data_IF_401037649775
#
_entry.id   IF_401037649775
#
_cell.length_a   1.000
_cell.length_b   1.000
_cell.length_c   1.000
_cell.angle_alpha   90.00
_cell.angle_beta   90.00
_cell.angle_gamma   90.00
#
_symmetry.space_group_name_H-M   'P 1'
#
loop_
_entity.id
_entity.type
_entity.pdbx_description
1 polymer ?
#
# COMPACT_ATOMS: atom_id res chain seq x y z
N UNK A 1 -11.56 -4.16 -89.64
CA UNK A 1 -12.57 -3.19 -88.75
C UNK A 1 -11.92 -3.41 -87.20
N UNK A 2 -11.19 -2.47 -87.06
CA UNK A 2 -10.49 -3.20 -85.36
C UNK A 2 -10.93 -2.04 -84.84
N UNK A 3 -11.61 -2.60 -83.35
CA UNK A 3 -12.33 -1.89 -82.89
C UNK A 3 -11.68 -1.32 -81.60
N UNK A 4 -11.92 -0.16 -81.59
CA UNK A 4 -10.85 0.92 -80.59
C UNK A 4 -11.74 0.83 -78.89
N UNK A 5 -10.87 -0.18 -78.17
CA UNK A 5 -11.06 -0.10 -77.13
C UNK A 5 -11.85 1.20 -76.73
N UNK A 6 -12.58 1.70 -75.68
CA UNK A 6 -12.93 2.81 -75.17
C UNK A 6 -12.17 3.03 -74.20
N UNK A 7 -11.71 4.73 -73.99
CA UNK A 7 -10.59 5.13 -73.13
C UNK A 7 -11.30 5.00 -71.42
N UNK A 8 -10.00 5.02 -70.81
CA UNK A 8 -10.63 4.66 -69.28
C UNK A 8 -11.46 6.07 -69.09
N UNK A 9 -12.64 5.76 -68.07
CA UNK A 9 -13.23 6.63 -67.38
C UNK A 9 -12.14 7.06 -66.65
N UNK A 10 -12.47 8.89 -66.56
CA UNK A 10 -11.65 9.53 -65.37
C UNK A 10 -12.15 8.95 -64.28
N UNK A 11 -11.16 8.42 -63.25
CA UNK A 11 -11.65 8.50 -61.45
C UNK A 11 -12.25 9.32 -61.32
N UNK A 12 -13.39 8.95 -61.12
CA UNK A 12 -14.71 9.30 -59.65
C UNK A 12 -13.90 9.84 -58.80
N UNK A 13 -13.65 11.35 -58.92
CA UNK A 13 -12.83 12.59 -57.68
C UNK A 13 -13.91 12.08 -56.20
N UNK A 14 -13.60 10.80 -55.46
CA UNK A 14 -14.54 10.82 -54.41
C UNK A 14 -15.00 12.31 -53.51
N UNK A 15 -15.75 12.70 -53.31
CA UNK A 15 -15.83 14.45 -52.45
C UNK A 15 -15.31 14.25 -51.26
N UNK A 16 -14.32 15.28 -50.95
CA UNK A 16 -13.73 15.83 -49.64
C UNK A 16 -14.21 15.56 -48.76
N UNK A 17 -13.95 14.82 -47.71
CA UNK A 17 -14.57 14.41 -46.27
C UNK A 17 -15.28 16.04 -45.78
N UNK A 18 -16.18 15.56 -45.29
CA UNK A 18 -16.83 17.03 -44.72
C UNK A 18 -15.92 17.52 -43.61
N UNK A 19 -16.02 18.74 -43.54
CA UNK A 19 -15.00 19.30 -42.17
C UNK A 19 -15.94 19.17 -40.98
N UNK A 20 -15.28 18.25 -40.07
CA UNK A 20 -15.57 18.11 -38.67
C UNK A 20 -15.43 19.23 -38.05
N UNK A 21 -16.46 20.11 -37.24
CA UNK A 21 -16.36 21.38 -36.15
C UNK A 21 -15.50 21.02 -35.18
N UNK A 22 -14.82 21.89 -34.34
CA UNK A 22 -14.16 21.36 -32.65
C UNK A 22 -13.23 20.82 -32.49
N UNK A 23 -12.33 20.57 -31.26
CA UNK A 23 -11.38 20.49 -31.04
C UNK A 23 -11.00 19.03 -30.88
N UNK A 24 -11.91 17.77 -31.29
CA UNK A 24 -11.39 16.40 -31.70
C UNK A 24 -11.15 15.98 -32.72
N UNK A 25 -10.35 15.18 -32.80
CA UNK A 25 -10.07 14.37 -33.54
C UNK A 25 -10.90 13.33 -34.35
N UNK A 26 -11.08 12.91 -35.61
CA UNK A 26 -12.09 11.59 -36.01
C UNK A 26 -11.28 10.70 -34.92
N UNK A 27 -10.79 10.46 -34.86
CA UNK A 27 -10.10 9.21 -34.66
C UNK A 27 -10.43 9.04 -32.85
N UNK A 28 -9.89 10.47 -31.98
CA UNK A 28 -10.80 10.50 -30.68
C UNK A 28 -12.37 10.61 -30.70
N UNK A 29 -13.17 10.80 -31.58
CA UNK A 29 -14.37 10.92 -31.68
C UNK A 29 -14.87 9.55 -31.46
N UNK A 30 -14.28 8.76 -32.60
CA UNK A 30 -14.62 7.46 -32.54
C UNK A 30 -14.50 6.39 -31.15
N UNK A 31 -13.09 6.74 -30.83
CA UNK A 31 -12.68 5.70 -29.40
C UNK A 31 -13.66 6.46 -28.51
N UNK A 32 -13.93 7.29 -28.29
CA UNK A 32 -15.02 8.05 -27.16
C UNK A 32 -16.50 7.76 -27.16
N UNK A 33 -17.13 7.55 -28.23
CA UNK A 33 -18.30 7.74 -28.94
C UNK A 33 -19.13 7.45 -28.17
N UNK A 34 -18.99 6.01 -26.94
CA UNK A 34 -19.82 5.41 -26.03
C UNK A 34 -20.35 6.62 -24.70
N UNK A 35 -18.64 7.27 -24.68
CA UNK A 35 -18.96 7.58 -23.51
C UNK A 35 -19.40 9.01 -23.69
N UNK A 36 -19.03 9.18 -24.63
CA UNK A 36 -19.94 10.99 -25.49
C UNK A 36 -20.94 10.82 -25.15
N UNK A 37 -21.97 9.33 -25.75
CA UNK A 37 -23.21 9.19 -26.01
C UNK A 37 -24.07 9.08 -24.49
N UNK A 38 -23.55 9.19 -23.55
CA UNK A 38 -23.83 9.41 -22.03
C UNK A 38 -24.36 11.02 -21.73
N UNK A 39 -25.78 10.91 -21.98
CA UNK A 39 -26.31 12.08 -22.07
C UNK A 39 -25.95 12.96 -20.93
N UNK A 40 -25.42 12.88 -19.70
CA UNK A 40 -24.72 13.25 -18.74
C UNK A 40 -23.72 14.07 -18.86
N UNK A 41 -22.09 13.45 -19.58
CA UNK A 41 -21.62 13.79 -20.52
C UNK A 41 -20.90 14.66 -22.05
N UNK A 42 -21.80 14.10 -22.47
CA UNK A 42 -21.72 14.43 -24.45
C UNK A 42 -20.32 14.88 -24.80
N UNK A 43 -20.29 15.64 -25.94
CA UNK A 43 -19.05 16.08 -26.48
C UNK A 43 -18.12 16.97 -25.48
N UNK A 44 -18.71 18.12 -25.18
CA UNK A 44 -17.75 19.01 -23.77
C UNK A 44 -17.31 18.20 -22.51
N UNK A 45 -17.85 17.22 -22.48
CA UNK A 45 -16.92 16.11 -21.20
C UNK A 45 -15.53 15.90 -21.96
N UNK A 46 -15.62 15.20 -22.84
CA UNK A 46 -14.74 14.70 -23.15
C UNK A 46 -13.68 16.16 -24.09
N UNK A 47 -13.92 16.97 -24.45
CA UNK A 47 -13.35 18.36 -24.95
C UNK A 47 -12.13 18.42 -23.44
N UNK A 48 -13.26 18.83 -22.49
CA UNK A 48 -12.88 19.00 -21.18
C UNK A 48 -11.78 18.13 -20.48
N UNK A 49 -11.56 17.02 -20.56
CA UNK A 49 -10.91 15.51 -20.24
C UNK A 49 -9.45 15.95 -21.32
N UNK A 50 -9.92 16.23 -22.59
CA UNK A 50 -8.44 16.43 -23.63
C UNK A 50 -7.79 17.64 -23.16
N UNK A 51 -8.38 18.71 -22.66
CA UNK A 51 -7.52 19.76 -22.11
C UNK A 51 -7.13 19.84 -20.88
N UNK A 52 -7.49 18.52 -19.89
CA UNK A 52 -7.28 18.81 -18.54
C UNK A 52 -6.08 17.83 -18.01
N UNK A 53 -5.43 18.42 -17.31
CA UNK A 53 -3.88 18.09 -16.84
C UNK A 53 -4.11 17.34 -15.23
N UNK A 54 -3.39 16.14 -14.81
CA UNK A 54 -3.66 15.36 -13.53
C UNK A 54 -2.69 14.92 -13.29
N UNK A 55 -1.95 15.02 -12.11
CA UNK A 55 -0.72 14.26 -11.47
C UNK A 55 -1.36 13.39 -10.55
N UNK A 56 -0.63 11.87 -10.65
CA UNK A 56 -0.91 10.76 -9.77
C UNK A 56 0.19 10.56 -9.23
N UNK A 57 0.10 10.63 -7.78
CA UNK A 57 0.93 10.20 -7.07
C UNK A 57 0.86 9.22 -6.41
N UNK A 58 2.10 8.02 -6.39
CA UNK A 58 1.92 6.70 -6.10
C UNK A 58 1.22 5.76 -7.47
N UNK A 59 1.87 4.93 -7.48
CA UNK A 59 1.68 3.85 -8.26
C UNK A 59 1.41 2.62 -7.96
N UNK A 60 0.83 2.71 -6.65
CA UNK A 60 0.39 1.49 -5.79
C UNK A 60 -0.74 1.36 -6.25
N UNK A 61 -1.50 0.41 -5.42
CA UNK A 61 -2.91 -0.46 -5.42
C UNK A 61 -3.93 0.58 -5.95
N UNK A 62 -3.88 1.91 -5.48
CA UNK A 62 -5.06 3.19 -5.93
C UNK A 62 -4.11 3.62 -6.93
N UNK A 63 -3.54 3.71 -7.63
CA UNK A 63 -2.70 4.11 -8.59
C UNK A 63 -2.58 3.89 -10.08
N UNK A 64 -2.31 2.04 -9.94
CA UNK A 64 -2.07 1.36 -10.41
C UNK A 64 -4.01 0.69 -10.95
N UNK A 65 -5.05 1.51 -10.55
CA UNK A 65 -6.28 1.70 -10.97
C UNK A 65 -6.66 2.85 -11.57
N UNK A 66 -5.58 3.70 -11.42
CA UNK A 66 -5.94 5.00 -11.51
C UNK A 66 -5.42 5.23 -12.87
N UNK A 67 -4.34 5.15 -13.36
CA UNK A 67 -3.95 5.47 -14.47
C UNK A 67 -4.39 4.52 -15.50
N UNK A 68 -5.07 3.65 -15.46
CA UNK A 68 -5.87 2.95 -16.77
C UNK A 68 -7.01 3.67 -17.56
N UNK A 69 -8.01 3.89 -16.58
CA UNK A 69 -9.17 4.80 -16.41
C UNK A 69 -8.88 6.31 -16.30
N UNK A 70 -7.88 7.20 -16.23
CA UNK A 70 -7.70 8.46 -16.86
C UNK A 70 -7.23 8.37 -18.42
N UNK A 71 -6.58 7.19 -18.45
CA UNK A 71 -5.84 7.55 -19.43
C UNK A 71 -6.69 6.78 -20.68
N UNK A 72 -7.62 5.95 -20.90
CA UNK A 72 -8.73 5.12 -21.31
C UNK A 72 -10.20 6.09 -21.53
N UNK A 73 -10.34 7.15 -20.51
CA UNK A 73 -10.99 8.16 -20.43
C UNK A 73 -11.05 9.13 -21.37
N UNK A 74 -9.32 9.64 -21.77
CA UNK A 74 -9.13 10.42 -22.38
C UNK A 74 -8.52 11.53 -21.71
N UNK A 75 -8.04 11.49 -20.40
CA UNK A 75 -7.10 12.75 -20.07
C UNK A 75 -6.11 12.94 -20.68
N UNK A 76 -6.20 13.88 -21.45
CA UNK A 76 -5.40 14.84 -22.78
C UNK A 76 -3.73 14.40 -21.31
N UNK A 77 -2.96 15.12 -20.38
CA UNK A 77 -2.01 15.01 -19.93
C UNK A 77 -2.30 14.85 -18.54
N UNK A 78 -1.37 13.22 -18.32
CA UNK A 78 -1.37 12.59 -17.36
C UNK A 78 -0.36 12.45 -16.76
N UNK A 79 0.37 12.37 -15.53
CA UNK A 79 2.04 12.34 -14.65
C UNK A 79 1.47 11.47 -13.49
N UNK A 80 2.74 10.15 -14.02
CA UNK A 80 2.69 9.46 -12.28
C UNK A 80 4.03 9.79 -11.79
N UNK A 81 3.79 9.64 -10.51
CA UNK A 81 4.85 10.11 -9.14
C UNK A 81 5.07 8.77 -8.56
N UNK A 82 6.48 7.81 -8.78
CA UNK A 82 6.24 7.06 -7.96
C UNK A 82 7.69 6.37 -8.08
N UNK A 83 8.61 6.11 -6.50
CA UNK A 83 9.73 5.72 -6.78
C UNK A 83 9.74 4.34 -6.33
N UNK A 84 9.06 3.22 -6.34
CA UNK A 84 9.29 2.09 -6.34
C UNK A 84 9.31 1.06 -7.43
N UNK A 85 9.95 -0.04 -7.36
CA UNK A 85 9.84 -1.10 -8.66
C UNK A 85 8.78 -2.15 -8.08
N UNK A 86 8.51 -2.37 -9.30
CA UNK A 86 7.46 -3.52 -8.94
C UNK A 86 7.87 -5.15 -8.28
N UNK A 87 6.95 -5.55 -7.56
CA UNK A 87 7.05 -6.60 -6.48
C UNK A 87 6.15 -8.11 -6.51
N UNK A 88 6.64 -8.92 -6.56
CA UNK A 88 5.67 -10.24 -6.51
C UNK A 88 4.73 -10.29 -5.49
N UNK A 89 4.67 -9.42 -4.17
CA UNK A 89 4.10 -9.21 -3.14
C UNK A 89 2.88 -8.32 -3.26
N UNK A 90 3.18 -7.58 -4.20
CA UNK A 90 2.21 -6.04 -4.59
C UNK A 90 1.20 -6.55 -5.68
N UNK A 91 1.22 -7.73 -6.45
CA UNK A 91 0.39 -7.72 -7.73
C UNK A 91 -1.02 -8.16 -7.79
N UNK A 92 -1.07 -8.30 -6.59
CA UNK A 92 -2.58 -9.31 -5.62
C UNK A 92 -3.79 -7.60 -5.61
N UNK A 93 -2.89 -7.19 -5.70
CA UNK A 93 -3.65 -5.43 -5.72
C UNK A 93 -3.20 -4.29 -6.57
N UNK A 94 -2.25 -4.61 -7.53
CA UNK A 94 -1.86 -4.01 -8.10
C UNK A 94 -1.90 -4.71 -9.92
N UNK A 95 -3.02 -4.36 -10.04
CA UNK A 95 -3.45 -5.24 -11.08
C UNK A 95 -2.96 -4.98 -12.73
N UNK A 96 -2.54 -3.85 -12.65
CA UNK A 96 -1.68 -3.31 -13.94
C UNK A 96 -0.11 -3.86 -14.29
N UNK A 97 0.48 -4.66 -13.00
CA UNK A 97 2.19 -5.21 -13.26
C UNK A 97 1.72 -6.78 -13.62
N UNK A 98 2.62 -7.07 -14.15
CA UNK A 98 2.72 -8.27 -14.11
C UNK A 98 4.00 -9.24 -13.43
N UNK A 99 4.10 -10.42 -13.39
CA UNK A 99 5.03 -11.26 -12.75
C UNK A 99 6.42 -10.83 -13.55
N UNK A 100 6.18 -10.92 -14.97
CA UNK A 100 7.56 -10.32 -15.23
C UNK A 100 8.49 -9.30 -15.45
N UNK A 101 7.44 -8.55 -14.80
CA UNK A 101 7.99 -7.04 -14.48
C UNK A 101 8.42 -7.18 -13.11
N UNK A 102 7.85 -8.07 -12.25
CA UNK A 102 8.30 -7.85 -10.56
C UNK A 102 9.90 -8.85 -10.65
N UNK A 103 9.43 -9.95 -11.60
CA UNK A 103 10.75 -10.33 -11.88
C UNK A 103 12.17 -9.39 -12.06
N UNK A 104 11.73 -8.92 -13.14
CA UNK A 104 12.91 -7.67 -13.52
C UNK A 104 12.83 -6.41 -12.72
N UNK A 105 11.84 -6.40 -11.68
CA UNK A 105 12.26 -5.22 -11.03
C UNK A 105 12.23 -3.55 -11.41
N UNK A 106 10.91 -3.76 -12.91
CA UNK A 106 10.66 -2.38 -13.34
C UNK A 106 10.33 -1.51 -12.48
N UNK A 107 10.64 -0.15 -12.41
CA UNK A 107 10.50 1.01 -12.09
C UNK A 107 8.74 1.20 -12.06
N UNK A 108 8.05 1.01 -11.36
CA UNK A 108 6.19 1.52 -11.17
C UNK A 108 6.21 2.49 -12.15
N UNK A 109 6.82 3.58 -12.21
CA UNK A 109 6.43 4.46 -12.99
C UNK A 109 6.60 4.49 -14.63
N UNK A 110 7.72 3.52 -14.97
CA UNK A 110 7.85 2.60 -16.21
C UNK A 110 6.81 1.67 -16.90
N UNK A 111 6.44 1.36 -16.20
CA UNK A 111 5.96 -0.36 -15.92
C UNK A 111 4.36 0.54 -16.40
N UNK A 112 3.97 1.55 -15.71
CA UNK A 112 2.30 2.62 -15.89
C UNK A 112 2.68 3.02 -16.76
N UNK A 113 3.95 4.21 -17.80
CA UNK A 113 4.02 4.39 -18.88
C UNK A 113 3.58 3.56 -19.83
N UNK A 114 4.24 2.33 -19.72
CA UNK A 114 4.06 0.87 -20.65
C UNK A 114 3.39 0.62 -21.19
N UNK A 115 2.27 0.26 -19.85
CA UNK A 115 0.94 -0.26 -20.24
C UNK A 115 -0.26 1.36 -20.48
N UNK A 116 0.06 2.27 -20.30
CA UNK A 116 -1.18 3.91 -21.01
C UNK A 116 -0.47 3.90 -22.38
N UNK A 117 0.74 3.81 -22.77
CA UNK A 117 0.91 4.23 -24.02
C UNK A 117 0.67 2.96 -25.18
N UNK A 118 0.26 1.88 -24.53
CA UNK A 118 -0.60 0.72 -25.42
C UNK A 118 -1.75 0.55 -25.68
N UNK A 119 -2.40 1.32 -23.98
CA UNK A 119 -3.88 1.28 -23.94
C UNK A 119 -4.62 2.88 -24.99
N UNK A 120 -3.88 3.76 -24.67
CA UNK A 120 -4.19 4.95 -25.47
C UNK A 120 -3.24 5.97 -25.82
N UNK A 121 -2.61 5.69 -26.72
CA UNK A 121 -1.78 6.57 -27.54
C UNK A 121 -1.99 7.73 -27.75
N UNK A 122 -3.20 8.48 -27.74
CA UNK A 122 -3.51 10.07 -27.89
C UNK A 122 -3.59 10.72 -26.52
N UNK A 123 -2.80 10.22 -25.71
CA UNK A 123 -3.16 10.57 -23.98
C UNK A 123 -1.53 11.01 -23.87
N UNK A 124 -0.93 12.06 -23.39
CA UNK A 124 -0.01 12.60 -23.28
C UNK A 124 0.85 12.13 -21.20
N UNK A 125 1.35 10.72 -21.54
CA UNK A 125 1.85 10.17 -20.49
C UNK A 125 3.17 10.57 -19.69
N UNK A 126 3.58 11.25 -19.02
CA UNK A 126 4.70 11.29 -17.90
C UNK A 126 5.24 10.58 -17.05
N UNK A 127 6.27 10.83 -16.42
CA UNK A 127 6.82 9.42 -15.40
C UNK A 127 7.39 10.79 -14.67
N UNK A 128 7.48 10.57 -13.48
CA UNK A 128 8.29 10.84 -12.41
C UNK A 128 8.67 9.65 -11.43
N UNK A 129 10.16 9.36 -11.69
CA UNK A 129 10.79 8.30 -10.88
C UNK A 129 11.17 8.65 -9.50
N UNK A 130 10.55 9.37 -8.89
CA UNK A 130 10.60 10.14 -7.47
C UNK A 130 9.95 9.94 -6.53
N UNK A 131 10.42 10.60 -5.24
CA UNK A 131 9.50 10.52 -3.78
C UNK A 131 8.98 11.85 -3.81
N UNK A 132 7.83 11.91 -3.84
CA UNK A 132 7.26 13.09 -3.45
C UNK A 132 7.08 13.57 -1.89
N UNK A 133 8.25 14.12 -1.85
CA UNK A 133 8.60 14.82 -0.33
C UNK A 133 8.39 16.34 -0.25
N UNK A 134 8.64 17.14 0.43
CA UNK A 134 8.25 18.62 0.60
C UNK A 134 9.30 19.70 -0.21
N UNK A 135 10.34 18.65 0.00
CA UNK A 135 11.88 19.69 -0.72
C UNK A 135 11.55 19.79 -2.31
N UNK A 136 10.95 18.36 -3.16
CA UNK A 136 10.72 18.20 -4.33
C UNK A 136 9.50 19.01 -4.62
N UNK A 137 8.01 18.87 -3.97
CA UNK A 137 6.61 18.95 -4.53
C UNK A 137 6.89 20.38 -4.93
N UNK A 138 7.27 21.38 -4.62
CA UNK A 138 6.86 22.73 -5.50
C UNK A 138 7.57 22.83 -6.78
N UNK A 139 8.89 22.31 -6.82
CA UNK A 139 9.18 22.22 -8.09
C UNK A 139 8.48 21.32 -9.28
N UNK A 140 7.83 20.01 -8.39
CA UNK A 140 7.30 18.89 -9.50
C UNK A 140 5.99 19.95 -9.83
N UNK A 141 5.14 21.04 -8.94
CA UNK A 141 4.10 20.76 -9.85
C UNK A 141 4.36 22.26 -10.71
N UNK A 142 5.56 22.90 -10.57
CA UNK A 142 5.76 24.10 -11.72
C UNK A 142 6.43 23.85 -12.76
N UNK A 143 7.49 22.60 -12.63
CA UNK A 143 8.25 22.58 -14.04
C UNK A 143 8.31 20.72 -14.72
N UNK A 144 7.99 19.98 -13.47
CA UNK A 144 8.09 18.75 -14.04
C UNK A 144 6.86 17.99 -14.12
N UNK A 145 5.63 17.85 -13.62
CA UNK A 145 4.70 17.61 -14.27
C UNK A 145 3.78 18.01 -15.36
N UNK A 146 3.49 17.30 -15.61
CA UNK A 146 2.19 17.72 -16.82
C UNK A 146 2.96 18.25 -17.82
N UNK A 147 4.09 17.77 -18.42
CA UNK A 147 4.37 18.35 -19.83
C UNK A 147 4.61 19.84 -19.36
N UNK A 148 5.04 20.24 -18.50
CA UNK A 148 5.30 21.96 -17.77
C UNK A 148 4.10 22.63 -17.64
N UNK A 149 3.27 21.86 -17.93
CA UNK A 149 1.88 22.76 -17.09
C UNK A 149 1.78 22.10 -15.93
N UNK A 150 0.95 23.51 -14.91
CA UNK A 150 0.35 23.27 -13.31
C UNK A 150 -0.38 22.05 -13.62
N UNK A 151 -0.66 21.15 -12.92
CA UNK A 151 -1.91 20.16 -12.81
C UNK A 151 -3.58 20.67 -12.03
N UNK A 152 -4.25 20.70 -12.96
CA UNK A 152 -5.61 20.82 -13.13
C UNK A 152 -6.27 20.41 -11.29
N UNK A 153 -5.44 19.10 -11.42
CA UNK A 153 -5.88 17.71 -10.26
C UNK A 153 -5.05 17.57 -10.03
N UNK A 154 -4.74 17.20 -8.69
CA UNK A 154 -3.53 16.46 -8.12
C UNK A 154 -4.43 14.86 -7.34
N UNK A 155 -4.04 13.81 -7.67
CA UNK A 155 -4.66 12.57 -6.75
C UNK A 155 -3.29 12.02 -5.94
N UNK A 156 -3.67 11.82 -4.71
CA UNK A 156 -3.06 11.23 -3.84
C UNK A 156 -3.54 9.70 -3.80
N UNK A 157 -2.67 8.98 -4.25
CA UNK A 157 -2.61 7.77 -4.34
C UNK A 157 -1.79 6.46 -3.36
N UNK A 158 -1.17 7.53 -2.38
CA UNK A 158 0.15 7.34 -1.69
C UNK A 158 -0.61 6.65 -0.30
N UNK A 159 0.47 5.47 -0.13
CA UNK A 159 0.09 4.53 0.99
C UNK A 159 0.83 5.26 2.55
N UNK A 160 1.37 6.23 2.68
CA UNK A 160 2.15 6.94 3.52
C UNK A 160 1.98 8.02 3.72
N UNK A 161 1.94 8.75 5.30
CA UNK A 161 1.45 9.71 5.75
C UNK A 161 2.53 10.37 5.57
N UNK A 162 4.16 10.60 5.25
CA UNK A 162 4.68 11.73 4.91
C UNK A 162 4.32 12.30 3.43
N UNK A 163 4.06 11.09 2.33
CA UNK A 163 3.92 12.13 1.09
C UNK A 163 2.23 12.26 0.87
N UNK A 164 1.66 11.79 1.79
CA UNK A 164 0.29 12.19 1.81
C UNK A 164 0.00 13.86 2.50
N UNK A 165 0.82 14.18 3.47
CA UNK A 165 0.57 15.17 3.82
C UNK A 165 1.52 16.36 2.99
N UNK A 166 2.68 15.62 2.48
CA UNK A 166 3.75 16.75 1.24
C UNK A 166 2.79 16.86 0.20
N UNK A 167 1.69 16.07 -0.53
CA UNK A 167 0.73 16.15 -1.34
C UNK A 167 0.17 17.69 -1.45
N UNK A 168 -0.65 17.31 0.02
CA UNK A 168 -1.71 18.01 0.40
C UNK A 168 -1.25 19.78 1.06
N UNK A 169 -0.23 19.56 1.44
CA UNK A 169 0.96 20.57 1.54
C UNK A 169 1.02 21.70 0.55
N UNK A 170 1.51 21.10 -1.17
CA UNK A 170 1.62 21.29 -1.80
C UNK A 170 -0.19 21.87 -3.12
N UNK A 171 -0.49 20.99 -2.73
CA UNK A 171 -2.07 21.86 -3.54
C UNK A 171 -2.64 22.73 -2.34
N UNK A 172 -2.43 23.08 -1.48
CA UNK A 172 -2.94 24.46 -0.98
C UNK A 172 -2.13 25.63 -1.15
N UNK A 173 -0.92 25.11 -1.26
CA UNK A 173 -0.34 26.55 -1.44
C UNK A 173 -0.25 26.96 -3.24
N UNK A 174 -0.57 25.84 -4.27
CA UNK A 174 -0.90 26.01 -5.67
C UNK A 174 -2.09 26.18 -5.95
N UNK A 175 -3.03 26.14 -4.88
CA UNK A 175 -4.63 26.24 -5.19
C UNK A 175 -4.76 25.07 -5.87
N UNK A 176 -4.67 23.91 -6.05
CA UNK A 176 -4.97 22.94 -6.76
C UNK A 176 -5.80 21.99 -5.12
N UNK A 177 -7.20 21.41 -6.47
CA UNK A 177 -7.87 20.39 -5.65
C UNK A 177 -7.21 18.96 -5.53
N UNK A 178 -7.32 18.48 -4.87
CA UNK A 178 -6.53 17.40 -4.33
C UNK A 178 -8.12 15.90 -4.28
N UNK A 179 -7.70 14.87 -4.59
CA UNK A 179 -8.81 14.00 -4.57
C UNK A 179 -7.95 12.60 -4.00
N UNK A 180 -8.11 12.57 -2.56
CA UNK A 180 -7.25 11.74 -2.00
C UNK A 180 -8.29 10.79 -1.69
N UNK A 181 -7.58 9.18 -1.78
CA UNK A 181 -8.01 8.05 -1.17
C UNK A 181 -6.92 7.17 -0.69
N UNK A 182 -7.61 5.87 0.10
CA UNK A 182 -6.86 5.24 1.37
C UNK A 182 -8.19 4.21 1.15
N UNK A 183 -6.91 3.49 1.62
CA UNK A 183 -7.66 1.69 1.87
C UNK A 183 -6.72 1.03 2.67
N UNK A 184 -7.27 0.19 3.80
CA UNK A 184 -6.31 -0.58 4.84
C UNK A 184 -7.55 -1.45 4.92
N UNK A 185 -6.92 -2.87 4.91
CA UNK A 185 -7.35 -3.84 5.46
C UNK A 185 -8.34 -4.62 4.91
N UNK A 186 -10.15 -4.00 5.32
CA UNK A 186 -11.44 -4.37 4.16
C UNK A 186 -11.98 -2.84 4.16
N UNK A 187 -11.27 -2.20 4.28
CA UNK A 187 -11.81 -0.05 3.94
C UNK A 187 -11.31 0.47 3.17
N UNK A 188 -11.85 1.21 2.85
CA UNK A 188 -11.92 2.40 2.16
C UNK A 188 -12.58 3.32 2.41
N UNK A 189 -11.38 4.87 1.66
CA UNK A 189 -12.02 6.25 2.16
C UNK A 189 -11.75 7.09 1.08
N UNK A 190 -12.59 8.02 0.59
CA UNK A 190 -12.29 8.80 -0.45
C UNK A 190 -12.63 10.34 -0.19
N UNK A 191 -11.62 11.36 -0.61
CA UNK A 191 -12.63 12.65 -0.20
C UNK A 191 -12.01 13.37 -1.48
N UNK A 192 -12.32 14.78 -1.70
CA UNK A 192 -11.67 15.42 -1.96
C UNK A 192 -11.43 17.35 -1.17
N UNK A 193 -10.02 17.70 -1.03
CA UNK A 193 -9.99 18.64 -0.29
C UNK A 193 -9.51 19.75 -1.15
N UNK A 194 -9.62 21.05 -1.08
CA UNK A 194 -8.56 22.35 -0.99
C UNK A 194 -8.99 22.46 -2.43
N UNK A 195 -11.23 22.61 -2.39
CA UNK A 195 -11.54 23.04 -3.17
C UNK A 195 -12.88 24.03 -2.93
N UNK A 196 -12.40 25.14 -3.81
CA UNK A 196 -14.12 26.04 -3.69
C UNK A 196 -14.11 26.56 -1.89
N UNK A 197 -13.14 26.63 -1.31
CA UNK A 197 -12.69 27.37 0.31
C UNK A 197 -13.00 25.97 1.56
N UNK A 198 -12.99 24.69 0.37
CA UNK A 198 -13.49 23.47 1.38
C UNK A 198 -12.02 23.40 2.50
N UNK A 199 -11.82 22.24 3.24
CA UNK A 199 -11.04 22.15 4.03
C UNK A 199 -9.91 21.48 3.24
N UNK A 200 -8.57 21.58 4.01
CA UNK A 200 -7.41 21.29 3.47
C UNK A 200 -7.47 19.71 4.76
N UNK A 201 -6.46 18.68 4.24
CA UNK A 201 -6.30 17.44 5.30
C UNK A 201 -6.34 17.98 7.03
N UNK A 202 -5.31 19.09 6.48
CA UNK A 202 -4.81 19.55 8.16
C UNK A 202 -5.96 20.14 9.38
N UNK A 203 -7.32 20.74 8.02
CA UNK A 203 -8.22 20.74 9.19
C UNK A 203 -8.71 19.76 9.53
N UNK A 204 -8.87 18.79 8.64
CA UNK A 204 -9.58 17.47 9.68
C UNK A 204 -8.38 16.35 10.42
N UNK A 205 -7.14 16.37 10.02
CA UNK A 205 -6.14 15.74 10.18
C UNK A 205 -4.70 17.00 10.64
N UNK A 206 -4.88 17.16 11.97
CA UNK A 206 -4.34 18.74 11.88
C UNK A 206 -2.99 18.31 12.06
N UNK A 207 -2.46 17.50 12.72
CA UNK A 207 -1.03 16.78 12.85
C UNK A 207 -0.80 15.02 12.51
N UNK A 208 0.25 14.91 12.19
CA UNK A 208 -0.08 13.35 12.22
C UNK A 208 0.06 12.89 13.70
N UNK A 209 -0.25 12.25 14.22
CA UNK A 209 -0.38 12.56 16.00
C UNK A 209 1.15 11.23 16.35
N UNK A 210 1.57 11.95 16.73
CA UNK A 210 3.11 11.52 17.52
C UNK A 210 3.27 10.16 17.92
N UNK A 211 4.47 9.61 16.84
CA UNK A 211 4.58 7.87 17.33
C UNK A 211 4.09 6.72 17.03
N UNK A 212 2.82 7.26 16.49
CA UNK A 212 1.41 5.92 16.36
C UNK A 212 1.69 6.12 14.43
N UNK A 213 2.43 5.06 14.15
CA UNK A 213 2.59 4.91 12.85
C UNK A 213 0.54 4.51 12.41
N UNK A 214 0.02 5.55 11.54
CA UNK A 214 -0.88 5.02 10.83
C UNK A 214 -0.45 3.67 10.48
N UNK A 215 -1.18 2.46 10.32
CA UNK A 215 -1.11 1.31 10.04
C UNK A 215 -1.29 1.45 7.99
N UNK A 216 -0.14 1.02 7.25
CA UNK A 216 -0.01 0.62 6.20
C UNK A 216 -0.31 -0.56 5.80
N UNK A 217 -0.85 -0.74 4.35
CA UNK A 217 -1.37 -1.59 3.61
C UNK A 217 -0.37 -3.04 4.07
N UNK A 218 1.35 -2.32 3.60
CA UNK A 218 1.92 -3.53 4.26
C UNK A 218 1.95 -4.07 5.95
N UNK A 219 1.38 -2.99 6.59
CA UNK A 219 1.08 -3.54 8.04
C UNK A 219 0.15 -4.17 8.59
N UNK A 220 -0.94 -3.65 7.95
CA UNK A 220 -2.31 -4.20 8.51
C UNK A 220 -3.23 -5.14 7.59
N UNK A 221 -2.63 -5.78 6.11
CA UNK A 221 -2.51 -6.11 5.24
C UNK A 221 -3.94 -5.04 4.61
N UNK A 222 -4.27 -5.72 2.96
CA UNK A 222 -5.22 -5.28 2.33
C UNK A 222 -5.96 -6.24 1.52
N UNK A 223 -7.05 -5.89 1.34
CA UNK A 223 -8.03 -7.04 0.07
C UNK A 223 -8.14 -6.19 -1.10
N UNK A 224 -7.25 -6.86 -1.54
CA UNK A 224 -6.99 -6.20 -3.32
C UNK A 224 -7.61 -5.58 -4.65
N UNK A 225 -9.15 -6.06 -3.92
CA UNK A 225 -9.84 -5.30 -4.87
C UNK A 225 -10.35 -3.89 -4.05
N UNK A 226 -10.08 -4.00 -2.90
CA UNK A 226 -10.42 -2.29 -1.94
C UNK A 226 -10.16 -1.43 -2.41
N UNK A 227 -8.47 -1.62 -2.94
CA UNK A 227 -7.99 -0.10 -3.54
C UNK A 227 -8.28 0.29 -4.91
N UNK A 228 -8.89 -1.20 -5.50
CA UNK A 228 -9.18 -1.12 -7.08
C UNK A 228 -10.55 -0.28 -7.21
N UNK A 229 -11.43 -0.58 -6.15
CA UNK A 229 -12.76 -0.11 -6.09
C UNK A 229 -12.52 1.81 -5.74
N UNK A 230 -11.70 2.17 -4.77
CA UNK A 230 -11.21 3.33 -4.34
C UNK A 230 -10.64 3.89 -5.31
N UNK A 231 -9.61 3.32 -6.30
CA UNK A 231 -9.03 4.09 -7.27
C UNK A 231 -9.79 4.33 -8.65
N UNK A 232 -10.80 3.61 -8.83
CA UNK A 232 -12.13 3.94 -9.45
C UNK A 232 -12.69 5.16 -9.35
N UNK A 233 -13.04 5.04 -7.83
CA UNK A 233 -13.66 6.44 -7.78
C UNK A 233 -13.32 7.29 -7.54
N UNK A 234 -11.89 7.57 -7.18
CA UNK A 234 -10.69 8.44 -7.31
C UNK A 234 -10.61 9.53 -8.99
N UNK A 235 -10.50 8.11 -9.61
CA UNK A 235 -10.74 8.44 -11.37
C UNK A 235 -11.89 9.30 -12.08
N UNK A 236 -13.09 8.53 -11.39
CA UNK A 236 -14.36 9.64 -11.38
C UNK A 236 -14.28 10.89 -10.65
N UNK A 237 -13.84 11.06 -9.59
CA UNK A 237 -14.03 12.36 -8.83
C UNK A 237 -13.16 13.17 -10.08
N UNK A 238 -11.68 12.67 -9.84
CA UNK A 238 -11.07 13.92 -10.84
C UNK A 238 -11.47 14.04 -12.25
N UNK A 239 -12.22 13.00 -13.27
CA UNK A 239 -12.72 13.78 -14.48
C UNK A 239 -14.08 14.51 -13.91
N UNK A 240 -14.49 14.52 -13.22
CA UNK A 240 -16.14 15.60 -12.15
C UNK A 240 -15.20 16.50 -12.21
N UNK A 241 -14.21 16.55 -11.45
CA UNK A 241 -13.47 18.15 -11.42
C UNK A 241 -12.89 18.53 -12.58
N UNK A 242 -12.20 18.30 -13.29
CA UNK A 242 -12.10 18.66 -14.73
C UNK A 242 -13.35 18.92 -16.09
N UNK A 243 -14.23 18.09 -16.08
CA UNK A 243 -15.21 18.51 -16.78
C UNK A 243 -16.56 19.60 -16.19
N UNK A 244 -15.69 19.85 -14.34
CA UNK A 244 -17.02 20.51 -13.70
C UNK A 244 -18.50 19.98 -14.26
N UNK A 245 -18.53 18.92 -13.58
CA UNK A 245 -19.40 18.15 -14.26
C UNK A 245 -20.58 18.23 -13.26
N UNK A 246 -22.15 18.51 -13.71
CA UNK A 246 -23.68 18.39 -12.98
C UNK A 246 -23.79 17.70 -12.83
N UNK A 247 -25.04 17.59 -11.50
CA UNK A 247 -25.82 16.43 -11.20
C UNK A 247 -26.74 16.40 -11.82
N UNK A 248 -28.22 15.47 -12.18
CA UNK A 248 -29.48 15.40 -12.83
C UNK A 248 -29.78 16.82 -12.43
N UNK A 249 -29.87 17.59 -11.34
CA UNK A 249 -30.49 18.53 -10.77
C UNK A 249 -30.14 19.95 -11.21
N UNK A 250 -28.74 19.79 -11.61
CA UNK A 250 -27.72 21.01 -12.27
C UNK A 250 -26.83 21.04 -11.02
N UNK A 251 -26.53 20.67 -10.39
CA UNK A 251 -26.09 20.85 -9.14
C UNK A 251 -24.51 20.73 -9.46
N UNK A 252 -23.40 21.01 -8.75
CA UNK A 252 -21.90 20.85 -8.59
C UNK A 252 -21.83 19.19 -8.58
N UNK A 253 -21.77 17.85 -9.22
CA UNK A 253 -21.75 16.43 -8.71
C UNK A 253 -20.25 16.40 -7.91
N UNK A 254 -19.84 16.85 -7.09
CA UNK A 254 -18.90 16.73 -6.50
C UNK A 254 -19.27 16.82 -4.74
N UNK A 255 -20.37 15.76 -4.46
CA UNK A 255 -20.84 15.53 -3.18
C UNK A 255 -19.88 15.34 -1.91
N UNK A 256 -18.34 14.57 -2.04
CA UNK A 256 -17.39 14.12 -1.28
C UNK A 256 -16.88 15.40 -1.35
N UNK A 257 -16.73 16.72 -1.94
CA UNK A 257 -15.86 17.77 -1.60
C UNK A 257 -15.81 18.09 0.18
N UNK A 258 -17.04 18.08 0.53
CA UNK A 258 -17.55 18.57 2.16
C UNK A 258 -17.60 17.14 3.09
N UNK A 259 -17.46 15.55 2.16
CA UNK A 259 -17.67 14.51 2.82
C UNK A 259 -16.78 13.44 3.38
N UNK A 260 -16.41 12.68 3.51
CA UNK A 260 -15.57 11.49 3.63
C UNK A 260 -16.42 10.17 3.05
N UNK A 261 -15.81 10.02 1.97
CA UNK A 261 -16.78 8.36 1.34
C UNK A 261 -16.14 7.62 2.36
N UNK A 262 -16.76 6.74 3.04
CA UNK A 262 -16.18 5.01 3.72
C UNK A 262 -16.79 3.89 2.74
N UNK A 263 -15.96 2.98 2.91
CA UNK A 263 -16.36 1.67 2.14
C UNK A 263 -15.68 0.55 3.25
N UNK A 264 -17.04 -0.09 3.41
CA UNK A 264 -16.59 -1.35 4.04
C UNK A 264 -16.75 -2.68 3.56
N UNK A 265 -15.84 -3.60 2.93
CA UNK A 265 -15.71 -4.84 2.14
C UNK A 265 -16.62 -5.59 2.63
N UNK A 266 -16.89 -5.89 3.99
CA UNK A 266 -17.73 -7.53 4.31
C UNK A 266 -19.02 -6.68 4.80
N UNK A 267 -19.40 -5.54 4.79
CA UNK A 267 -20.93 -5.30 4.85
C UNK A 267 -21.42 -4.72 3.43
N UNK A 268 -20.66 -4.66 2.70
CA UNK A 268 -20.79 -3.71 0.83
C UNK A 268 -21.56 -2.39 1.12
N UNK A 269 -21.24 -2.13 2.62
CA UNK A 269 -21.88 -0.68 2.58
C UNK A 269 -21.14 0.98 2.62
N UNK A 270 -21.62 1.61 1.55
CA UNK A 270 -20.99 2.86 2.08
C UNK A 270 -21.82 4.20 2.73
N UNK A 271 -20.92 4.55 3.35
CA UNK A 271 -21.50 5.40 4.64
C UNK A 271 -20.75 6.91 3.68
N UNK A 272 -21.42 7.87 4.19
CA UNK A 272 -20.82 9.67 4.01
C UNK A 272 -20.80 10.21 5.15
N UNK A 273 -19.72 10.61 5.17
CA UNK A 273 -18.97 11.35 7.26
C UNK A 273 -18.75 12.84 6.58
N UNK A 274 -20.01 13.53 7.22
CA UNK A 274 -19.58 15.29 7.01
C UNK A 274 -18.08 15.54 7.50
N UNK A 275 -17.48 16.01 6.71
CA UNK A 275 -16.39 16.38 7.08
C UNK A 275 -16.04 17.61 8.03
N UNK A 276 -14.86 18.06 9.11
CA UNK A 276 -15.09 19.29 9.54
C UNK A 276 -14.81 20.13 8.39
N UNK A 277 -15.24 21.90 8.39
CA UNK A 277 -15.10 22.61 7.58
C UNK A 277 -13.75 23.40 7.51
N UNK A 278 -13.16 23.86 6.80
CA UNK A 278 -11.96 25.17 6.75
C UNK A 278 -12.12 25.67 7.78
N UNK A 279 -10.89 25.45 8.73
CA UNK A 279 -10.38 25.75 9.91
C UNK A 279 -9.95 27.26 9.75
N UNK A 280 -10.24 28.67 10.47
CA UNK A 280 -9.59 29.89 10.39
C UNK A 280 -7.65 29.32 10.88
N UNK A 281 -7.95 28.63 11.39
CA UNK A 281 -6.94 28.70 12.82
C UNK A 281 -6.04 27.21 12.16
N UNK A 282 -6.45 26.73 10.96
CA UNK A 282 -5.53 25.68 10.44
C UNK A 282 -4.17 26.18 10.21
N UNK A 283 -3.17 25.48 10.72
CA UNK A 283 -1.88 25.84 10.27
C UNK A 283 -1.16 25.96 9.20
N UNK A 284 -1.92 25.34 7.61
CA UNK A 284 -1.32 25.19 6.80
C UNK A 284 -2.73 26.01 5.98
N UNK A 285 -3.96 26.05 5.66
CA UNK A 285 -4.82 27.06 4.92
C UNK A 285 -5.27 28.12 5.96
N UNK A 286 -4.87 28.45 7.16
CA UNK A 286 -5.05 29.38 7.62
C UNK A 286 -4.35 30.30 8.00
N UNK A 287 -2.73 30.08 7.27
CA UNK A 287 -2.09 30.86 7.06
C UNK A 287 -0.83 30.63 6.09
N UNK A 288 -1.92 31.16 4.98
CA UNK A 288 -1.12 31.53 3.48
C UNK A 288 0.66 31.48 3.56
N UNK A 289 1.63 30.53 2.91
CA UNK A 289 2.88 30.23 3.04
C UNK A 289 3.05 29.84 4.62
N UNK A 290 2.79 29.26 5.18
CA UNK A 290 3.23 28.35 6.02
C UNK A 290 3.88 27.25 5.92
N UNK A 291 5.32 27.23 5.71
CA UNK A 291 5.91 25.94 5.87
C UNK A 291 5.88 25.31 7.30
N UNK A 292 4.77 24.10 7.23
CA UNK A 292 4.53 23.14 7.93
C UNK A 292 5.91 22.36 8.23
N UNK A 293 6.84 22.14 9.29
CA UNK A 293 7.93 20.96 9.01
C UNK A 293 7.06 19.38 9.29
N UNK A 294 7.38 18.14 8.28
CA UNK A 294 6.55 17.02 8.62
C UNK A 294 8.04 16.54 9.29
N UNK A 295 7.66 16.64 10.71
CA UNK A 295 8.23 16.40 11.98
C UNK A 295 7.95 14.55 12.11
N UNK A 296 7.94 13.99 11.12
CA UNK A 296 7.61 12.62 10.73
C UNK A 296 9.14 11.67 11.35
N UNK A 297 8.99 11.41 12.46
CA UNK A 297 10.19 10.41 12.80
C UNK A 297 10.51 9.27 11.83
N UNK A 298 11.59 9.16 11.36
CA UNK A 298 12.26 8.50 9.98
C UNK A 298 11.85 7.13 10.02
N UNK A 299 11.26 6.41 11.05
CA UNK A 299 11.17 5.25 11.07
C UNK A 299 9.52 5.09 10.43
N UNK A 300 9.15 6.25 9.84
CA UNK A 300 7.66 6.22 8.94
C UNK A 300 7.83 5.91 7.63
N UNK A 301 9.19 5.76 7.35
CA UNK A 301 9.71 5.60 5.60
C UNK A 301 10.78 4.09 5.63
N UNK A 302 10.29 3.31 5.19
CA UNK A 302 10.97 2.02 4.76
C UNK A 302 11.25 1.30 5.75
N UNK A 303 10.70 -0.34 5.25
CA UNK A 303 11.39 -1.56 6.47
C UNK A 303 13.12 -1.61 5.95
N UNK A 304 13.47 -2.07 6.77
CA UNK A 304 14.91 -2.13 7.28
C UNK A 304 15.76 -0.89 7.78
N UNK A 305 15.29 0.15 7.83
CA UNK A 305 16.52 1.08 7.89
C UNK A 305 16.16 1.34 9.81
N UNK A 306 14.63 1.36 9.72
CA UNK A 306 14.31 1.71 11.00
C UNK A 306 14.04 1.00 12.03
N UNK A 307 14.47 -0.11 11.34
CA UNK A 307 14.84 -2.02 12.13
C UNK A 307 16.27 -1.78 12.95
N UNK A 308 16.95 -1.38 11.88
CA UNK A 308 18.35 -1.37 12.16
C UNK A 308 18.34 -0.53 13.39
N UNK A 309 18.29 1.02 13.30
CA UNK A 309 18.51 2.07 13.83
C UNK A 309 17.07 1.85 15.27
N UNK A 310 16.01 0.99 15.55
CA UNK A 310 15.52 0.77 16.60
C UNK A 310 16.68 -0.55 17.39
N UNK A 311 17.10 -1.26 16.56
CA UNK A 311 17.97 -2.72 16.87
C UNK A 311 19.38 -2.41 18.11
N UNK A 312 19.54 -1.21 17.59
CA UNK A 312 21.22 -0.44 17.70
C UNK A 312 20.90 0.32 19.16
N UNK A 313 19.15 0.14 20.07
CA UNK A 313 19.21 0.97 20.98
C UNK A 313 19.27 -0.16 21.96
N UNK A 314 19.49 -1.62 21.82
CA UNK A 314 19.95 -2.72 22.73
C UNK A 314 21.03 -3.29 22.48
N UNK A 315 21.72 -3.45 23.57
CA UNK A 315 22.57 -4.20 23.95
C UNK A 315 23.11 -5.25 23.15
N UNK A 316 24.54 -5.25 22.58
CA UNK A 316 25.16 -6.64 21.55
C UNK A 316 24.69 -7.81 22.30
N UNK A 317 24.32 -8.14 23.80
CA UNK A 317 24.51 -9.38 24.57
C UNK A 317 22.85 -9.81 24.22
N UNK A 318 21.69 -8.46 24.07
CA UNK A 318 20.49 -8.76 23.87
C UNK A 318 19.65 -8.78 22.28
N UNK A 319 21.02 -8.86 20.98
CA UNK A 319 20.53 -9.03 19.73
C UNK A 319 20.95 -10.13 19.30
N UNK A 320 20.96 -10.49 17.99
CA UNK A 320 21.45 -11.48 17.49
C UNK A 320 20.88 -11.42 16.08
N UNK A 321 22.04 -11.67 14.75
CA UNK A 321 21.59 -12.28 13.69
C UNK A 321 21.28 -13.06 13.28
N UNK A 322 20.13 -13.15 12.26
CA UNK A 322 19.27 -14.20 11.44
C UNK A 322 20.32 -15.70 11.66
N UNK A 323 21.10 -15.41 10.99
CA UNK A 323 22.25 -16.93 10.72
C UNK A 323 22.62 -17.03 12.11
N UNK A 324 23.13 -16.25 13.56
CA UNK A 324 23.61 -16.59 14.43
C UNK A 324 22.53 -17.48 15.34
N UNK A 325 21.36 -16.97 15.35
CA UNK A 325 19.94 -17.60 15.38
C UNK A 325 20.03 -18.93 14.84
N UNK A 326 20.23 -18.92 13.64
CA UNK A 326 19.45 -20.25 12.89
C UNK A 326 20.80 -21.24 13.69
N UNK A 327 22.07 -21.36 13.20
CA UNK A 327 23.14 -21.93 14.25
C UNK A 327 22.72 -22.05 15.48
N UNK A 328 22.18 -20.98 16.59
CA UNK A 328 22.04 -21.35 17.60
C UNK A 328 20.81 -22.01 18.12
N UNK A 329 19.90 -21.91 16.76
CA UNK A 329 18.56 -22.43 17.03
C UNK A 329 18.17 -24.48 17.00
N UNK A 330 19.66 -24.56 16.16
CA UNK A 330 20.01 -25.77 15.82
C UNK A 330 19.07 -26.53 14.68
N UNK A 331 19.32 -25.79 13.18
CA UNK A 331 18.93 -25.84 12.40
C UNK A 331 19.99 -26.89 11.67
N UNK A 332 20.24 -27.71 11.90
CA UNK A 332 21.17 -28.44 11.11
C UNK A 332 20.08 -29.95 10.48
N UNK A 333 19.78 -29.39 9.27
CA UNK A 333 18.80 -30.60 8.38
C UNK A 333 19.93 -31.29 8.44
N UNK A 334 20.54 -32.27 9.18
CA UNK A 334 21.38 -33.01 8.64
C UNK A 334 20.04 -34.15 7.99
N UNK A 335 20.59 -34.91 6.77
CA UNK A 335 19.74 -36.16 6.32
C UNK A 335 20.44 -37.15 7.02
N UNK A 336 19.83 -37.67 6.89
CA UNK A 336 19.70 -39.03 7.62
C UNK A 336 17.82 -39.56 8.58
N UNK A 337 17.45 -39.75 7.09
CA UNK A 337 16.11 -40.87 8.12
C UNK A 337 15.14 -41.36 6.79
N UNK A 338 15.93 -41.68 5.78
CA UNK A 338 15.52 -42.57 4.66
C UNK A 338 15.68 -43.94 4.84
N UNK A 339 15.57 -44.36 6.19
CA UNK A 339 15.33 -46.02 6.92
C UNK A 339 14.19 -46.03 7.81
N UNK A 340 13.19 -46.13 7.80
CA UNK A 340 12.77 -46.60 9.04
C UNK A 340 10.88 -46.74 8.83
N UNK A 341 10.78 -46.35 7.67
CA UNK A 341 8.79 -46.62 7.00
C UNK A 341 9.16 -47.37 5.77
N UNK A 342 9.74 -48.03 5.80
CA UNK A 342 9.40 -49.76 4.29
C UNK A 342 9.20 -50.58 5.72
N UNK A 343 8.08 -51.12 5.97
CA UNK A 343 7.52 -52.34 6.28
C UNK A 343 6.13 -51.89 7.69
N UNK A 344 5.08 -51.03 7.20
CA UNK A 344 3.61 -51.51 7.61
C UNK A 344 2.30 -51.15 6.87
N UNK A 345 1.57 -52.00 6.58
CA UNK A 345 0.20 -51.69 6.31
C UNK A 345 -0.26 -51.45 5.12
N UNK A 346 0.00 -52.37 4.24
CA UNK A 346 -1.34 -52.79 3.45
C UNK A 346 -2.31 -53.60 4.13
N UNK A 347 -3.70 -52.74 3.58
CA UNK A 347 -4.80 -52.91 4.75
C UNK A 347 -5.77 -51.84 5.22
N UNK A 348 -6.81 -51.08 4.63
CA UNK A 348 -7.65 -51.29 5.17
C UNK A 348 -8.15 -49.61 6.33
N UNK A 349 -8.68 -49.15 5.63
CA UNK A 349 -9.86 -47.99 5.98
C UNK A 349 -9.37 -47.42 7.34
N UNK A 350 -9.23 -45.80 7.82
CA UNK A 350 -8.92 -45.06 8.75
C UNK A 350 -8.84 -43.55 8.05
N UNK A 351 -10.38 -42.69 8.53
CA UNK A 351 -10.37 -41.34 8.50
C UNK A 351 -9.35 -40.82 9.12
N UNK A 352 -8.56 -40.01 8.34
CA UNK A 352 -7.90 -38.40 9.01
C UNK A 352 -8.33 -37.73 9.27
N UNK A 353 -9.19 -37.71 11.01
CA UNK A 353 -9.45 -36.60 11.62
C UNK A 353 -8.62 -35.60 11.80
N UNK A 354 -8.92 -34.92 11.17
CA UNK A 354 -8.40 -33.13 11.35
C UNK A 354 -8.21 -32.84 12.38
N UNK A 355 -7.43 -32.94 13.22
CA UNK A 355 -6.86 -32.26 14.94
C UNK A 355 -7.62 -30.81 14.75
N UNK A 356 -9.04 -30.84 15.40
CA UNK A 356 -9.29 -29.37 15.63
C UNK A 356 -8.42 -28.69 16.46
N UNK A 357 -8.24 -27.37 16.07
CA UNK A 357 -7.57 -26.62 16.57
C UNK A 357 -8.13 -25.52 17.47
N UNK A 358 -8.12 -26.07 19.06
CA UNK A 358 -8.85 -25.29 20.24
C UNK A 358 -8.63 -24.18 20.09
N UNK A 359 -9.01 -23.10 20.80
CA UNK A 359 -9.02 -22.13 21.11
C UNK A 359 -9.73 -21.99 22.54
N UNK A 360 -8.33 -22.46 23.24
CA UNK A 360 -8.19 -22.23 25.06
C UNK A 360 -7.15 -23.29 25.92
N UNK A 361 -6.40 -22.53 26.18
CA UNK A 361 -5.63 -22.99 27.54
C UNK A 361 -4.79 -24.01 27.63
N UNK A 362 -3.40 -23.97 28.18
CA UNK A 362 -2.87 -25.12 29.07
C UNK A 362 -2.04 -26.10 27.29
N UNK A 363 -1.05 -25.65 27.08
CA UNK A 363 -0.06 -27.00 26.88
C UNK A 363 1.18 -26.53 27.45
N UNK A 364 1.56 -27.69 28.36
CA UNK A 364 3.10 -27.12 29.09
C UNK A 364 3.97 -27.57 28.25
N UNK A 365 5.13 -26.34 28.31
CA UNK A 365 6.03 -25.99 27.48
C UNK A 365 7.20 -27.08 27.35
N UNK A 366 7.52 -27.26 26.22
CA UNK A 366 9.21 -27.82 26.03
C UNK A 366 9.47 -26.79 25.54
N UNK A 367 10.90 -26.49 25.99
CA UNK A 367 11.56 -25.70 24.95
C UNK A 367 12.27 -26.03 23.71
N UNK A 368 11.73 -25.14 22.71
CA UNK A 368 11.38 -26.18 21.47
C UNK A 368 13.15 -25.87 20.88
N UNK A 369 14.43 -25.87 21.45
CA UNK A 369 15.11 -26.41 21.03
C UNK A 369 16.49 -26.81 21.47
N UNK A 370 17.05 -27.97 21.40
CA UNK A 370 18.17 -28.10 21.79
C UNK A 370 19.60 -27.68 21.30
N UNK A 371 20.13 -26.32 22.37
CA UNK A 371 21.15 -25.99 21.69
C UNK A 371 21.92 -27.27 22.11
N UNK A 372 23.58 -26.99 21.46
CA UNK A 372 24.78 -27.90 21.28
C UNK A 372 24.93 -28.59 22.68
N UNK A 373 24.96 -28.00 23.78
CA UNK A 373 25.22 -27.48 24.89
C UNK A 373 24.14 -28.01 25.63
N UNK A 374 23.00 -28.35 25.57
CA UNK A 374 22.36 -28.99 26.19
C UNK A 374 20.78 -27.90 26.86
N UNK A 375 21.55 -26.91 26.71
CA UNK A 375 20.44 -25.73 26.98
C UNK A 375 18.83 -25.67 26.05
N UNK A 376 18.35 -25.33 26.33
CA UNK A 376 16.93 -25.03 26.57
C UNK A 376 16.39 -23.61 25.60
N UNK A 377 16.35 -23.17 24.72
CA UNK A 377 15.83 -22.10 24.33
C UNK A 377 14.43 -21.69 23.77
N UNK A 378 13.87 -20.70 24.26
CA UNK A 378 12.23 -20.53 24.02
C UNK A 378 12.50 -19.89 23.12
N UNK A 379 11.48 -19.33 21.71
CA UNK A 379 11.25 -18.28 20.69
C UNK A 379 9.89 -17.83 20.71
N UNK A 380 9.88 -16.79 21.21
CA UNK A 380 8.68 -15.49 20.96
C UNK A 380 8.16 -14.73 19.69
N UNK A 381 7.46 -15.29 19.20
CA UNK A 381 6.78 -14.41 18.11
C UNK A 381 5.79 -13.96 18.95
N UNK A 382 5.93 -12.87 18.10
CA UNK A 382 4.80 -11.52 19.02
C UNK A 382 4.39 -10.71 18.25
N UNK A 383 4.02 -11.39 16.62
CA UNK A 383 3.16 -10.81 15.51
C UNK A 383 1.53 -11.23 16.22
N UNK A 384 0.78 -10.73 15.22
CA UNK A 384 -0.71 -10.31 15.61
C UNK A 384 -1.02 -12.24 15.10
N UNK A 385 -2.16 -12.76 15.78
CA UNK A 385 -2.65 -14.07 15.23
C UNK A 385 -3.06 -13.78 13.87
N UNK A 386 -3.63 -13.15 13.14
CA UNK A 386 -3.36 -13.16 11.81
C UNK A 386 -2.10 -13.14 10.87
N UNK A 387 -1.12 -12.32 11.04
CA UNK A 387 0.12 -12.78 10.76
C UNK A 387 0.94 -13.84 11.15
N UNK A 388 0.40 -14.58 11.90
CA UNK A 388 1.00 -16.05 12.94
C UNK A 388 0.44 -17.18 11.58
N UNK A 389 -0.86 -16.56 11.41
CA UNK A 389 -2.02 -17.90 10.49
C UNK A 389 -1.54 -17.87 9.10
N UNK A 390 -0.55 -16.58 8.92
CA UNK A 390 -0.13 -16.99 7.37
C UNK A 390 0.73 -17.68 7.54
N UNK A 391 1.81 -17.79 8.46
CA UNK A 391 2.98 -19.20 8.41
C UNK A 391 3.68 -18.22 10.23
N UNK A 392 4.03 -19.91 10.75
CA UNK A 392 4.68 -19.63 11.90
C UNK A 392 6.27 -20.54 12.13
N UNK A 393 7.01 -19.93 12.12
CA UNK A 393 8.21 -21.21 12.93
C UNK A 393 7.50 -22.56 13.87
N UNK A 394 7.56 -23.36 13.31
CA UNK A 394 7.88 -24.39 14.57
C UNK A 394 7.85 -24.49 15.77
N UNK A 395 7.51 -24.80 16.91
CA UNK A 395 7.81 -24.81 18.06
C UNK A 395 8.20 -22.81 18.57
N UNK A 396 7.52 -21.72 17.88
CA UNK A 396 7.16 -20.58 18.15
C UNK A 396 5.95 -20.37 19.23
N UNK A 397 6.28 -19.62 20.09
CA UNK A 397 5.28 -19.30 21.37
C UNK A 397 4.67 -18.31 20.89
N UNK A 398 3.60 -18.17 20.28
CA UNK A 398 2.50 -17.07 20.39
C UNK A 398 2.26 -16.03 21.61
N UNK A 399 2.81 -14.98 21.53
CA UNK A 399 2.65 -13.78 22.51
C UNK A 399 2.75 -12.38 21.49
N UNK A 400 1.46 -11.96 20.82
CA UNK A 400 1.20 -10.88 20.49
C UNK A 400 1.59 -9.83 21.34
N UNK A 401 2.39 -9.01 20.30
CA UNK A 401 3.21 -7.22 21.38
C UNK A 401 1.97 -6.80 22.44
N UNK A 402 0.51 -6.81 21.55
CA UNK A 402 -0.46 -5.76 22.54
C UNK A 402 -1.23 -6.26 23.25
N UNK A 403 -0.75 -7.83 23.95
CA UNK A 403 -1.24 -9.02 24.16
C UNK A 403 -0.41 -8.88 25.75
N UNK A 404 1.14 -8.79 25.08
CA UNK A 404 2.30 -9.21 26.10
C UNK A 404 2.13 -7.42 26.82
N UNK A 405 1.79 -6.32 26.19
CA UNK A 405 2.05 -5.02 27.51
C UNK A 405 0.63 -5.05 28.28
N UNK A 406 -0.48 -5.45 27.63
CA UNK A 406 -1.91 -5.54 28.50
C UNK A 406 -1.51 -6.40 30.00
N UNK A 407 -0.78 -7.20 29.51
CA UNK A 407 -0.67 -8.65 30.65
C UNK A 407 0.32 -8.03 31.44
N UNK A 408 1.75 -7.37 31.04
CA UNK A 408 2.62 -6.64 31.85
C UNK A 408 2.63 -5.30 32.86
N UNK A 409 1.74 -4.62 31.88
CA UNK A 409 1.28 -3.56 32.65
C UNK A 409 0.04 -3.22 33.46
N UNK A 410 -0.41 -4.05 33.90
CA UNK A 410 -1.99 -4.38 34.54
C UNK A 410 -1.30 -4.79 35.81
N UNK A 411 -1.78 -4.03 36.70
CA UNK A 411 -1.72 -4.64 38.86
C UNK A 411 -2.57 -5.61 39.02
N UNK A 412 -2.38 -7.26 39.14
CA UNK A 412 -3.31 -8.06 39.78
C UNK A 412 -3.46 -8.92 38.44
N UNK A 413 -3.55 -8.93 37.38
CA UNK A 413 -3.79 -9.42 36.38
C UNK A 413 -3.27 -10.90 36.91
N UNK A 414 -4.44 -12.18 36.68
CA UNK A 414 -3.79 -13.86 36.65
C UNK A 414 -2.81 -13.81 36.03
N UNK A 415 -1.93 -14.89 36.77
CA UNK A 415 -0.52 -15.30 35.86
C UNK A 415 -0.38 -15.99 34.98
N UNK A 416 0.45 -15.27 34.16
CA UNK A 416 0.20 -15.60 32.77
C UNK A 416 1.07 -17.02 32.77
N UNK A 417 1.14 -18.01 32.44
CA UNK A 417 1.91 -19.03 32.46
C UNK A 417 3.27 -18.90 31.29
N UNK A 418 2.91 -18.25 30.39
CA UNK A 418 4.43 -17.93 29.21
C UNK A 418 4.88 -17.28 30.35
N UNK A 419 4.63 -15.85 30.63
CA UNK A 419 5.53 -15.16 31.36
C UNK A 419 6.01 -16.08 32.68
N UNK A 420 5.38 -16.43 33.45
CA UNK A 420 5.70 -17.33 34.68
C UNK A 420 7.19 -18.08 34.05
N UNK A 421 6.96 -19.21 32.81
CA UNK A 421 7.61 -19.71 32.61
C UNK A 421 9.12 -19.47 32.03
N UNK A 422 8.99 -17.55 31.47
CA UNK A 422 9.87 -16.93 31.06
C UNK A 422 10.93 -16.69 32.23
N UNK A 423 9.88 -16.21 33.45
CA UNK A 423 10.28 -15.68 34.34
C UNK A 423 11.09 -16.75 35.43
N UNK A 424 10.47 -18.24 35.72
CA UNK A 424 11.26 -19.00 35.90
C UNK A 424 12.41 -19.88 35.21
N UNK A 425 12.49 -19.51 33.97
CA UNK A 425 13.45 -20.43 32.98
C UNK A 425 15.23 -20.00 33.50
N UNK A 426 16.04 -21.26 33.32
CA UNK A 426 17.02 -21.79 33.89
C UNK A 426 18.15 -20.48 33.40
N UNK A 427 19.27 -19.63 34.28
CA UNK A 427 19.61 -19.03 34.03
C UNK A 427 20.35 -18.85 32.63
N UNK A 428 21.06 -20.14 32.21
CA UNK A 428 21.40 -20.33 30.91
C UNK A 428 20.42 -19.93 30.01
N UNK A 429 19.23 -20.35 29.76
CA UNK A 429 18.25 -20.58 28.76
C UNK A 429 17.77 -19.13 28.47
N UNK A 430 17.88 -18.89 26.63
CA UNK A 430 17.70 -17.75 25.94
C UNK A 430 16.44 -18.05 25.87
N UNK A 431 15.58 -16.24 25.46
CA UNK A 431 14.50 -15.99 25.19
C UNK A 431 14.88 -15.18 24.11
N UNK A 432 14.58 -15.83 22.61
CA UNK A 432 14.51 -15.00 21.16
C UNK A 432 13.53 -14.49 20.95
N UNK A 433 13.00 -13.36 20.34
CA UNK A 433 11.90 -12.65 20.29
C UNK A 433 11.97 -11.98 18.56
N UNK A 434 11.18 -12.67 17.77
CA UNK A 434 10.77 -12.61 16.27
C UNK A 434 9.73 -11.78 16.25
N UNK A 435 9.56 -10.92 15.67
CA UNK A 435 8.14 -10.27 14.53
C UNK A 435 8.81 -10.56 13.23
N UNK A 436 7.71 -9.42 12.09
CA UNK A 436 7.82 -9.95 10.73
C UNK A 436 9.03 -8.94 10.53
N UNK A 437 9.34 -7.74 10.67
CA UNK A 437 10.42 -6.73 10.29
C UNK A 437 11.81 -6.55 11.51
N UNK A 438 11.66 -7.10 12.56
CA UNK A 438 12.59 -6.77 13.51
C UNK A 438 11.62 -5.54 14.24
N UNK A 439 10.84 -4.60 13.97
CA UNK A 439 10.62 -3.58 15.19
C UNK A 439 9.49 -4.01 16.03
N UNK A 440 8.98 -4.38 16.53
CA UNK A 440 7.81 -5.08 17.66
C UNK A 440 8.43 -6.13 17.95
N UNK A 441 9.36 -6.88 17.70
CA UNK A 441 10.32 -7.32 18.49
C UNK A 441 11.04 -6.67 19.53
N UNK A 442 12.03 -5.63 18.98
CA UNK A 442 12.88 -4.76 19.89
C UNK A 442 12.01 -4.35 20.91
N UNK A 443 10.78 -3.63 20.80
CA UNK A 443 9.68 -3.11 21.90
C UNK A 443 9.21 -4.20 22.79
N UNK A 444 8.79 -5.38 21.83
CA UNK A 444 8.98 -7.05 23.01
C UNK A 444 10.18 -7.28 23.90
N UNK A 445 11.51 -7.06 23.64
CA UNK A 445 12.83 -6.90 24.01
C UNK A 445 12.51 -6.04 25.40
N UNK A 446 12.27 -5.01 25.27
CA UNK A 446 12.76 -3.50 26.16
C UNK A 446 11.51 -4.47 26.94
N UNK A 447 10.39 -4.37 27.12
CA UNK A 447 8.88 -4.15 27.73
C UNK A 447 9.44 -5.42 28.39
N UNK A 448 9.88 -6.77 28.48
CA UNK A 448 10.52 -8.12 28.90
C UNK A 448 11.48 -7.83 29.77
N UNK A 449 12.89 -6.91 29.44
CA UNK A 449 13.52 -6.60 30.37
C UNK A 449 13.25 -5.64 31.43
N UNK A 450 12.55 -4.63 31.11
CA UNK A 450 11.79 -3.91 31.94
C UNK A 450 11.40 -4.58 33.60
N UNK A 451 10.38 -5.52 32.82
CA UNK A 451 9.89 -6.40 33.48
C UNK A 451 10.42 -7.57 34.40
N UNK A 452 11.72 -8.11 34.44
CA UNK A 452 12.91 -8.77 35.54
C UNK A 452 12.98 -10.00 34.34
N UNK A 453 12.95 -10.02 33.14
CA UNK A 453 13.08 -11.14 32.54
C UNK A 453 14.29 -11.17 31.87
N UNK A 454 15.68 -11.76 32.35
CA UNK A 454 16.64 -11.94 31.59
C UNK A 454 16.60 -12.75 30.51
N UNK A 455 17.97 -12.84 29.84
CA UNK A 455 18.17 -13.50 28.60
C UNK A 455 17.25 -13.24 27.37
N UNK A 456 17.09 -12.01 27.46
CA UNK A 456 15.71 -12.23 26.02
C UNK A 456 16.53 -11.51 24.82
N UNK A 457 16.47 -11.79 23.83
CA UNK A 457 17.21 -11.96 22.97
C UNK A 457 16.68 -11.63 21.52
N UNK A 458 16.55 -10.46 20.71
CA UNK A 458 15.92 -9.50 19.64
C UNK A 458 16.87 -10.61 18.43
N UNK A 459 16.03 -10.98 17.59
CA UNK A 459 16.66 -11.42 16.06
C UNK A 459 16.11 -10.12 15.27
N UNK A 460 17.13 -9.67 14.72
CA UNK A 460 17.42 -8.70 13.91
C UNK A 460 16.63 -9.07 12.57
N UNK A 461 16.07 -7.66 12.43
CA UNK A 461 15.01 -7.57 11.04
C UNK A 461 14.07 -8.70 11.18
N UNK A 462 14.08 -9.86 12.02
CA UNK A 462 12.97 -10.17 12.29
C UNK A 462 12.55 -11.63 11.16
N UNK A 463 11.46 -11.70 10.61
CA UNK A 463 11.15 -13.13 9.23
C UNK A 463 11.89 -12.32 8.30
N UNK A 464 11.81 -11.18 7.62
CA UNK A 464 12.25 -10.59 6.33
C UNK A 464 13.55 -10.93 6.89
N UNK A 465 14.59 -10.36 7.88
CA UNK A 465 15.67 -10.52 7.47
C UNK A 465 15.99 -12.43 7.28
N UNK A 466 15.70 -12.98 8.37
CA UNK A 466 15.37 -14.84 8.29
C UNK A 466 15.42 -15.20 6.53
N UNK A 467 14.33 -14.76 6.00
CA UNK A 467 14.00 -14.98 4.54
C UNK A 467 15.33 -14.60 3.66
N UNK A 468 15.59 -13.46 3.50
CA UNK A 468 16.67 -12.92 3.09
C UNK A 468 18.56 -13.94 3.43
N UNK A 469 18.60 -13.93 4.51
CA UNK A 469 19.92 -14.48 5.31
C UNK A 469 20.01 -15.80 5.85
N UNK A 470 19.07 -16.71 5.45
CA UNK A 470 18.71 -18.06 6.13
C UNK A 470 18.20 -18.84 5.14
N UNK A 471 17.08 -18.52 4.82
CA UNK A 471 16.10 -19.10 4.10
C UNK A 471 15.30 -18.66 2.95
N UNK A 472 15.97 -18.34 1.75
CA UNK A 472 15.45 -17.85 0.53
C UNK A 472 14.59 -18.04 -0.34
N UNK A 473 14.30 -19.36 0.28
CA UNK A 473 12.74 -20.49 -0.33
C UNK A 473 11.33 -20.08 1.12
N UNK A 474 11.99 -19.11 1.84
CA UNK A 474 10.84 -18.94 3.11
C UNK A 474 9.65 -17.96 2.29
N UNK A 475 8.34 -18.07 3.10
CA UNK A 475 7.44 -17.06 2.08
C UNK A 475 7.25 -15.88 3.47
N UNK A 476 7.80 -14.83 2.27
CA UNK A 476 7.21 -13.64 2.54
C UNK A 476 6.15 -12.87 2.15
N UNK A 477 5.82 -12.09 3.19
CA UNK A 477 4.11 -11.43 2.58
C UNK A 477 3.83 -10.03 3.54
#
# INVERSE_FOLDING_TARGET
>A
MEGKEPAPEPARELPRALPLAGGLAPEEIARYSRQMLVPALGRGFQEALKAGAVLVVGAGGLGATIMPYLVGMGVGKVTVCDDDVVEITNLHRQVLFTEEAAAKRTPKAEAVRAFCDNLNSSVEVKILQRRFTPDVADATLKADCCCGVEPDVIIDATDNLPSRYAVNDACVRHGIPLVLGASVGIEGQLSIYNYNGGPCLRCVHPFPKGNNKAPTCADSGVLGAVPGLMGCLQAIEAVKLLAKLKDPAGAPSLKVRNQMLHYHATTGNFHSFRMPPKRPDCALCGKPNAIIPLNVPAACSGGSFAAAQLASTLSDDSRITPQAFAAAWGLDRGGDDENEHAEANANGEGSRKRQKIDDAGSSVFTFTSRQGDGARAALLDVRNATQRGIIAIEGSISMPLKQLRKRLEKPGAAPDAVLEQLRNKPAASKCFVMCRRGVDSVHATKLLMEHGIQGVVNIEGGLTAWARDVDETFPMY
#
